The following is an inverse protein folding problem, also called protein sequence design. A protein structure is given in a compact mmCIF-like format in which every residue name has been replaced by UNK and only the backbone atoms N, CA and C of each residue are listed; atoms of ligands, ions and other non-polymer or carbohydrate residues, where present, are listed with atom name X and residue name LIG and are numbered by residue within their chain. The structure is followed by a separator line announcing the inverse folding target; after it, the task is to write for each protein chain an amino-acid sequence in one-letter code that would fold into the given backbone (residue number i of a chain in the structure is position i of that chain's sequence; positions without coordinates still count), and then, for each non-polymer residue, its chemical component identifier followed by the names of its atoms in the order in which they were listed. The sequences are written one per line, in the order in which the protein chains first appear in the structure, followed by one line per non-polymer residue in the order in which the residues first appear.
data_IF_822224990396
#
_entry.id   IF_822224990396
#
_cell.length_a   1.000
_cell.length_b   1.000
_cell.length_c   1.000
_cell.angle_alpha   90.00
_cell.angle_beta   90.00
_cell.angle_gamma   90.00
#
_symmetry.space_group_name_H-M   'P 1'
#
loop_
_entity.id
_entity.type
_entity.pdbx_description
1 polymer ?
#
# COMPACT_ATOMS: atom_id res chain seq x y z
N UNK A 1 6.26 39.80 3.11
CA UNK A 1 6.35 38.92 1.69
C UNK A 1 5.77 37.57 2.29
N UNK A 2 4.91 37.20 1.70
CA UNK A 2 4.05 35.89 2.07
C UNK A 2 4.50 34.64 1.41
N UNK A 3 5.50 34.00 2.25
CA UNK A 3 5.81 33.21 1.88
C UNK A 3 4.97 31.74 0.94
N UNK A 4 4.59 31.90 -0.50
CA UNK A 4 4.17 31.17 -1.42
C UNK A 4 4.36 29.39 -0.47
N UNK A 5 3.72 29.33 0.28
CA UNK A 5 3.74 27.62 1.18
C UNK A 5 3.65 26.74 -0.13
N UNK A 6 5.21 25.94 -0.90
CA UNK A 6 5.03 24.95 -1.50
C UNK A 6 4.33 23.93 -1.22
N UNK A 7 3.37 23.43 -1.89
CA UNK A 7 2.51 22.44 -1.82
C UNK A 7 3.22 20.87 -1.23
N UNK A 8 3.08 20.48 -0.36
CA UNK A 8 3.96 19.92 0.04
C UNK A 8 3.59 18.37 -1.07
N UNK A 9 4.60 17.68 -1.21
CA UNK A 9 4.44 16.36 -1.89
C UNK A 9 5.23 15.04 -1.33
N UNK A 10 4.29 14.21 -1.82
CA UNK A 10 4.53 12.50 -1.42
C UNK A 10 4.49 12.03 -2.80
N UNK A 11 5.46 11.30 -2.83
CA UNK A 11 5.89 9.96 -3.85
C UNK A 11 5.97 8.96 -3.07
N UNK A 12 5.24 7.60 -3.26
CA UNK A 12 5.22 6.19 -2.69
C UNK A 12 5.42 5.25 -3.88
N UNK A 13 6.11 4.04 -3.87
CA UNK A 13 6.05 3.50 -4.78
C UNK A 13 5.58 1.97 -4.35
N UNK A 14 4.54 1.12 -4.48
CA UNK A 14 3.84 0.08 -4.27
C UNK A 14 4.32 -1.00 -4.79
N UNK A 15 5.57 -1.90 -4.65
CA UNK A 15 6.33 -2.71 -5.47
C UNK A 15 5.33 -4.69 -5.28
N UNK A 16 4.62 -4.11 -4.22
CA UNK A 16 4.18 -5.46 -3.25
C UNK A 16 2.47 -5.49 -3.61
N UNK A 17 1.63 -6.98 -3.87
CA UNK A 17 0.52 -7.04 -4.82
C UNK A 17 -0.26 -7.86 -3.45
N UNK A 18 0.25 -7.76 -2.32
CA UNK A 18 -0.31 -8.74 -0.97
C UNK A 18 -1.64 -7.61 -0.33
N UNK A 19 -2.52 -8.14 -0.12
CA UNK A 19 -3.71 -7.44 0.46
C UNK A 19 -3.01 -6.14 1.76
N UNK A 20 -1.92 -7.21 2.53
CA UNK A 20 -1.32 -6.11 3.98
C UNK A 20 -0.43 -4.93 3.47
N UNK A 21 0.20 -5.11 2.33
CA UNK A 21 1.23 -4.52 1.79
C UNK A 21 0.53 -3.50 0.96
N UNK A 22 -0.79 -3.43 0.67
CA UNK A 22 -1.66 -2.34 -0.32
C UNK A 22 -2.06 -1.10 0.83
N UNK A 23 -2.62 -1.36 2.46
CA UNK A 23 -2.76 -0.65 3.21
C UNK A 23 -1.99 0.32 3.12
N UNK A 24 -0.58 0.03 3.58
CA UNK A 24 -0.02 1.39 4.14
C UNK A 24 0.12 2.51 2.74
N UNK A 25 0.91 2.57 1.79
CA UNK A 25 0.73 2.89 0.90
C UNK A 25 -0.47 3.81 0.43
N UNK A 26 -1.97 3.05 0.22
CA UNK A 26 -3.16 3.74 0.35
C UNK A 26 -3.75 4.90 1.53
N UNK A 27 -3.31 4.12 2.61
CA UNK A 27 -3.55 5.12 3.38
C UNK A 27 -3.11 6.26 3.96
N UNK A 28 -1.39 6.00 3.52
CA UNK A 28 -0.92 7.54 4.12
C UNK A 28 -1.18 8.46 2.69
N UNK A 29 -1.32 7.44 1.54
CA UNK A 29 -1.78 8.59 0.22
C UNK A 29 -3.01 9.31 0.52
N UNK A 30 -3.97 8.51 1.16
CA UNK A 30 -5.17 9.06 1.29
C UNK A 30 -5.81 10.22 2.83
N UNK A 31 -4.38 10.05 3.78
CA UNK A 31 -4.07 11.12 4.52
C UNK A 31 -3.58 12.40 4.06
N UNK A 32 -2.13 12.30 3.15
CA UNK A 32 -1.39 13.35 2.94
C UNK A 32 -2.66 13.80 1.69
N UNK A 33 -3.18 13.49 1.29
CA UNK A 33 -4.39 14.37 -0.16
C UNK A 33 -5.53 14.75 1.11
N UNK A 34 -5.61 14.44 2.03
CA UNK A 34 -6.60 15.23 2.56
C UNK A 34 -6.01 16.53 3.37
N UNK A 35 -4.73 15.67 3.86
CA UNK A 35 -4.31 17.20 4.09
C UNK A 35 -3.50 18.43 3.26
N UNK A 36 -4.17 18.30 2.04
CA UNK A 36 -3.84 19.19 1.13
C UNK A 36 -2.74 18.38 0.03
N UNK A 37 -1.79 17.72 0.42
CA UNK A 37 -0.86 17.64 -0.09
C UNK A 37 -1.14 17.29 -1.95
N UNK A 38 0.23 17.48 -2.18
CA UNK A 38 0.01 16.52 -3.78
C UNK A 38 0.93 15.47 -3.88
N UNK A 39 0.22 14.14 -3.93
CA UNK A 39 0.65 12.63 -3.95
C UNK A 39 0.00 11.77 -5.13
N UNK A 40 1.56 11.28 -5.25
CA UNK A 40 1.66 10.40 -6.24
C UNK A 40 1.64 8.55 -5.80
N UNK A 41 1.37 7.87 -6.16
CA UNK A 41 1.51 6.27 -6.19
C UNK A 41 1.91 5.83 -7.26
N UNK A 42 3.46 5.41 -7.41
CA UNK A 42 3.41 4.51 -8.52
C UNK A 42 3.44 2.84 -7.95
N UNK A 43 2.53 2.63 -8.88
CA UNK A 43 2.28 0.93 -9.09
C UNK A 43 3.31 0.28 -10.20
N UNK A 44 3.86 -0.95 -9.42
CA UNK A 44 5.00 -1.06 -10.34
C UNK A 44 5.30 -2.75 -9.64
N UNK A 45 5.86 -3.99 -10.60
CA UNK A 45 5.62 -5.26 -10.20
C UNK A 45 4.06 -5.96 -9.84
N UNK A 46 4.40 -6.62 -8.89
CA UNK A 46 2.68 -6.91 -8.38
C UNK A 46 1.82 -6.03 -7.44
N UNK A 47 2.63 -4.72 -7.20
CA UNK A 47 1.87 -3.99 -7.11
C UNK A 47 0.67 -3.69 -8.28
N UNK A 48 1.09 -4.25 -9.15
CA UNK A 48 -0.19 -3.78 -10.33
C UNK A 48 -1.53 -4.37 -10.14
N UNK A 49 -1.52 -5.77 -8.75
CA UNK A 49 -2.75 -6.41 -9.02
C UNK A 49 -3.23 -5.42 -7.80
N UNK A 50 -3.03 -4.38 -7.25
CA UNK A 50 -3.77 -3.31 -6.32
C UNK A 50 -4.68 -2.40 -6.97
N UNK A 51 -4.40 -2.08 -8.15
CA UNK A 51 -5.35 -1.41 -9.21
C UNK A 51 -5.74 -1.95 -10.39
N UNK A 52 -5.71 -3.51 -10.06
CA UNK A 52 -6.49 -4.41 -11.36
C UNK A 52 -7.55 -4.78 -10.88
N UNK A 53 -8.71 -4.57 -11.82
CA UNK A 53 -10.18 -3.90 -11.73
C UNK A 53 -10.26 -5.55 -11.45
N UNK A 54 -9.77 -6.80 -12.35
CA UNK A 54 -10.00 -8.28 -12.18
C UNK A 54 -9.65 -9.00 -10.76
N UNK A 55 -8.64 -8.52 -10.04
CA UNK A 55 -7.42 -9.17 -9.45
C UNK A 55 -7.96 -8.55 -7.90
N UNK A 56 -8.07 -6.73 -7.68
CA UNK A 56 -8.21 -6.68 -6.49
C UNK A 56 -8.99 -7.01 -5.58
N UNK A 57 -9.96 -7.57 -5.73
CA UNK A 57 -11.36 -8.21 -5.03
C UNK A 57 -10.84 -9.36 -4.40
N UNK A 58 -9.59 -9.65 -5.15
CA UNK A 58 -9.61 -11.30 -4.77
C UNK A 58 -7.20 -11.55 -3.52
N UNK A 59 -7.19 -10.29 -3.94
CA UNK A 59 -5.94 -9.95 -3.07
C UNK A 59 -6.04 -10.39 -1.52
N UNK A 60 -5.20 -11.31 -0.78
CA UNK A 60 -4.82 -11.72 0.05
C UNK A 60 -3.72 -11.42 1.29
N UNK A 61 -3.51 -11.67 2.09
CA UNK A 61 -2.41 -11.51 3.25
C UNK A 61 -1.73 -12.48 2.57
N UNK A 62 -0.33 -12.21 2.70
CA UNK A 62 0.95 -13.38 2.20
C UNK A 62 1.12 -13.95 3.63
N UNK A 63 1.01 -15.43 3.25
CA UNK A 63 0.95 -16.43 4.57
C UNK A 63 2.69 -16.25 5.10
N UNK A 64 3.49 -16.14 3.67
CA UNK A 64 4.97 -16.28 3.93
C UNK A 64 5.48 -14.94 4.46
N UNK A 65 6.90 -14.88 4.98
CA UNK A 65 7.26 -13.92 5.46
C UNK A 65 6.76 -12.25 5.51
N UNK A 66 5.50 -12.57 6.17
CA UNK A 66 5.03 -11.62 6.92
C UNK A 66 5.07 -11.83 8.42
N UNK A 67 5.78 -10.71 8.97
CA UNK A 67 5.81 -10.81 10.57
C UNK A 67 4.83 -11.02 11.48
N UNK A 68 3.67 -10.96 11.15
CA UNK A 68 1.97 -10.46 11.81
C UNK A 68 1.40 -11.89 11.70
N UNK A 69 1.68 -12.86 10.74
CA UNK A 69 1.12 -14.41 10.62
C UNK A 69 1.70 -14.95 11.89
N UNK A 70 0.75 -15.57 12.33
CA UNK A 70 1.07 -17.13 13.41
C UNK A 70 1.89 -17.78 12.70
N UNK A 71 3.02 -18.45 13.53
CA UNK A 71 3.81 -19.44 12.78
C UNK A 71 2.61 -20.55 12.58
N UNK A 72 2.55 -21.34 11.29
CA UNK A 72 1.96 -22.56 11.05
C UNK A 72 1.95 -23.67 12.22
N UNK A 73 0.92 -23.80 13.15
CA UNK A 73 0.33 -24.58 14.23
C UNK A 73 0.69 -26.33 12.91
N UNK A 74 1.68 -26.97 13.73
CA UNK A 74 2.41 -28.13 13.23
C UNK A 74 0.89 -28.72 13.32
N UNK A 75 0.16 -29.05 11.85
CA UNK A 75 -0.83 -30.29 11.81
C UNK A 75 -0.13 -31.63 13.24
N UNK A 76 -1.16 -31.67 13.83
CA UNK A 76 -1.07 -32.74 15.20
C UNK A 76 -2.13 -34.07 14.82
N UNK A 77 -1.13 -35.15 14.11
CA UNK A 77 -1.49 -36.27 13.37
C UNK A 77 -2.49 -36.88 13.53
#
# INVERSE_FOLDING_TARGET
MAEEKRRRRLALVASKGSLDMAYPPLILATTAAALGWEVGIFFTFYGLDIINKKKLAKLKVAPIGNPAMPAPIPAIP
#
